data_IF_804979594786
#
_entry.id   IF_804979594786
#
_cell.length_a   1.000
_cell.length_b   1.000
_cell.length_c   1.000
_cell.angle_alpha   90.00
_cell.angle_beta   90.00
_cell.angle_gamma   90.00
#
_symmetry.space_group_name_H-M   'P 1'
#
loop_
_entity.id
_entity.type
_entity.pdbx_description
1 polymer ?
#
# COMPACT_ATOMS: atom_id res chain seq x y z
N UNK A 1 2.54 4.00 20.86
CA UNK A 1 3.06 3.21 20.14
C UNK A 1 4.05 2.99 20.38
N UNK A 2 4.96 2.97 20.10
CA UNK A 2 6.26 1.92 20.25
C UNK A 2 7.03 1.46 18.28
N UNK A 3 5.93 1.34 17.70
CA UNK A 3 6.36 1.20 16.43
C UNK A 3 7.28 2.43 15.64
N UNK A 4 8.14 1.78 15.19
CA UNK A 4 9.22 2.93 14.17
C UNK A 4 8.29 2.66 13.07
N UNK A 5 7.66 3.52 12.37
CA UNK A 5 7.19 3.18 10.94
C UNK A 5 7.93 3.86 9.75
N UNK A 6 7.93 3.32 9.10
CA UNK A 6 8.45 4.57 7.91
C UNK A 6 7.71 4.64 7.06
N UNK A 7 7.18 5.65 6.38
CA UNK A 7 6.38 6.28 5.79
C UNK A 7 6.49 6.01 4.44
N UNK A 8 6.30 5.90 2.87
CA UNK A 8 6.39 6.14 1.81
C UNK A 8 5.53 7.16 1.29
N UNK A 9 6.37 8.44 0.70
CA UNK A 9 5.28 9.07 0.15
C UNK A 9 5.68 9.41 -1.27
N UNK A 10 4.63 10.05 -2.55
CA UNK A 10 5.27 10.90 -3.45
C UNK A 10 4.44 11.87 -4.19
N UNK A 11 4.79 13.09 -4.43
CA UNK A 11 4.41 14.00 -4.64
C UNK A 11 3.50 14.50 -2.83
N UNK A 12 4.38 14.22 -1.63
CA UNK A 12 4.01 14.76 -0.66
C UNK A 12 2.92 13.97 0.04
N UNK A 13 2.14 12.80 -0.89
CA UNK A 13 1.28 12.06 -0.34
C UNK A 13 1.48 10.38 -0.11
N UNK A 14 1.44 9.79 0.93
CA UNK A 14 1.68 8.78 1.31
C UNK A 14 0.93 7.00 0.57
N UNK A 15 2.09 6.48 0.25
CA UNK A 15 1.43 5.41 -0.80
C UNK A 15 1.73 4.22 0.32
N UNK A 16 2.53 4.31 1.34
CA UNK A 16 3.04 2.84 2.03
C UNK A 16 3.32 3.47 3.43
N UNK A 17 2.86 2.26 3.99
CA UNK A 17 3.61 2.41 5.82
C UNK A 17 4.04 1.28 5.95
N UNK A 18 5.39 0.88 6.19
CA UNK A 18 5.86 -0.04 7.08
C UNK A 18 5.84 -0.08 8.17
N UNK A 19 5.57 -1.36 9.16
CA UNK A 19 5.24 -1.53 10.75
C UNK A 19 6.99 -1.96 10.37
N UNK A 20 8.13 -1.28 11.52
CA UNK A 20 9.25 -2.17 12.01
C UNK A 20 8.91 -2.76 13.09
N UNK A 21 7.74 -3.48 13.35
CA UNK A 21 7.76 -4.08 14.33
C UNK A 21 7.73 -6.11 14.02
N UNK A 22 7.42 -6.72 14.81
CA UNK A 22 7.20 -8.20 15.01
C UNK A 22 6.79 -8.41 13.84
N UNK A 23 5.39 -7.75 13.61
CA UNK A 23 3.86 -8.42 13.34
C UNK A 23 4.61 -8.13 11.65
N UNK A 24 6.02 -8.04 11.10
CA UNK A 24 5.85 -7.90 9.39
C UNK A 24 5.01 -7.17 8.90
N UNK A 25 3.98 -5.97 8.79
CA UNK A 25 3.02 -5.85 8.29
C UNK A 25 3.63 -4.55 7.39
N UNK A 26 2.57 -4.28 5.99
CA UNK A 26 3.01 -3.22 5.55
C UNK A 26 1.03 -2.99 5.05
N UNK A 27 0.87 -1.27 5.15
CA UNK A 27 -0.19 -0.95 4.66
C UNK A 27 0.12 -0.07 3.56
N UNK A 28 -0.55 -0.52 2.56
CA UNK A 28 -0.49 -0.51 1.05
C UNK A 28 -1.66 0.25 0.20
N UNK A 29 -1.77 1.25 -0.22
CA UNK A 29 -2.55 2.37 -1.01
C UNK A 29 -3.20 1.24 -1.71
N UNK A 30 -4.50 1.41 -2.16
CA UNK A 30 -5.43 0.71 -3.10
C UNK A 30 -6.37 0.91 -3.84
N UNK A 31 -6.67 0.31 -5.03
CA UNK A 31 -8.01 0.64 -5.68
C UNK A 31 -9.18 0.38 -4.65
N UNK A 32 -10.28 0.75 -4.28
CA UNK A 32 -11.40 -0.23 -3.81
C UNK A 32 -11.35 -1.52 -3.73
N UNK A 33 -11.90 -1.34 -5.20
CA UNK A 33 -12.13 -2.93 -5.81
C UNK A 33 -11.69 -3.83 -5.60
N UNK A 34 -10.16 -3.23 -5.72
CA UNK A 34 -9.32 -4.33 -5.69
C UNK A 34 -8.32 -4.99 -4.44
N UNK A 35 -8.98 -3.87 -3.77
CA UNK A 35 -8.86 -3.99 -2.13
C UNK A 35 -9.90 -5.32 -1.62
N UNK A 36 -11.20 -5.29 -2.04
CA UNK A 36 -11.95 -6.51 -1.62
C UNK A 36 -11.55 -7.23 -2.05
N UNK A 37 -10.66 -7.48 -3.73
CA UNK A 37 -10.39 -9.02 -4.14
C UNK A 37 -9.58 -9.08 -3.36
N UNK A 38 -8.26 -8.40 -2.93
CA UNK A 38 -7.50 -9.28 -2.56
C UNK A 38 -7.86 -9.67 -1.27
N UNK A 39 -8.67 -9.05 -0.44
CA UNK A 39 -9.07 -9.60 1.05
C UNK A 39 -9.81 -10.85 1.15
N UNK A 40 -10.03 -10.99 0.10
CA UNK A 40 -10.86 -12.22 -0.15
C UNK A 40 -10.50 -13.71 -0.62
N UNK A 41 -9.31 -12.98 -1.39
CA UNK A 41 -8.28 -14.02 -1.71
C UNK A 41 -7.23 -14.38 -1.14
N UNK A 42 -6.80 -13.31 -0.13
CA UNK A 42 -5.67 -13.14 1.15
C UNK A 42 -6.26 -13.67 2.14
N UNK A 43 -7.28 -14.00 2.64
CA UNK A 43 -8.08 -13.90 4.25
C UNK A 43 -6.93 -13.91 5.45
N UNK A 44 -5.99 -14.88 4.99
CA UNK A 44 -5.05 -14.81 6.54
C UNK A 44 -4.04 -13.53 6.29
N UNK A 45 -3.62 -13.25 5.09
CA UNK A 45 -3.01 -12.00 4.78
C UNK A 45 -3.08 -10.85 4.87
N UNK A 46 -3.97 -10.75 3.86
CA UNK A 46 -4.52 -9.32 3.61
C UNK A 46 -5.59 -8.97 4.22
N UNK A 47 -5.74 -7.67 4.78
CA UNK A 47 -7.05 -7.20 5.65
C UNK A 47 -7.11 -5.90 5.64
N UNK A 48 -8.41 -5.26 5.78
CA UNK A 48 -8.24 -3.56 5.80
C UNK A 48 -7.45 -2.93 6.84
N UNK A 49 -6.92 -1.50 6.21
CA UNK A 49 -5.83 -1.38 7.18
C UNK A 49 -6.71 -0.49 8.46
N UNK A 50 -6.72 -0.74 9.51
CA UNK A 50 -7.57 0.01 10.72
C UNK A 50 -7.69 1.08 10.79
N UNK A 51 -6.29 1.62 10.93
CA UNK A 51 -5.71 2.90 10.82
C UNK A 51 -5.87 4.22 9.78
N UNK A 52 -6.38 3.30 8.70
CA UNK A 52 -6.74 4.18 7.49
C UNK A 52 -7.87 3.93 7.00
N UNK A 53 -8.34 4.56 6.13
CA UNK A 53 -9.64 4.42 5.14
C UNK A 53 -9.52 3.33 4.60
N UNK A 54 -10.05 2.20 5.33
CA UNK A 54 -10.29 0.55 4.95
C UNK A 54 -10.86 0.44 3.08
N UNK A 55 -11.38 1.89 2.62
CA UNK A 55 -11.95 1.63 1.26
C UNK A 55 -10.57 1.33 0.67
N UNK A 56 -9.29 2.34 0.76
CA UNK A 56 -8.22 2.07 -0.03
C UNK A 56 -7.22 2.07 0.74
N UNK A 57 -7.03 1.42 1.82
CA UNK A 57 -6.07 0.89 2.21
C UNK A 57 -5.79 -0.65 3.20
N UNK A 58 -5.32 -1.45 2.32
CA UNK A 58 -5.16 -2.82 3.21
C UNK A 58 -3.54 -3.23 3.60
N UNK A 59 -3.74 -4.30 4.93
CA UNK A 59 -2.54 -3.69 5.53
C UNK A 59 -1.84 -5.82 5.38
N UNK A 60 -0.68 -5.92 4.57
CA UNK A 60 -0.51 -7.33 3.91
C UNK A 60 0.52 -7.62 5.32
N UNK A 61 0.37 -8.74 5.47
CA UNK A 61 1.51 -9.44 6.03
C UNK A 61 2.27 -10.36 5.56
N UNK A 62 3.83 -9.76 5.31
CA UNK A 62 4.45 -9.78 4.02
C UNK A 62 5.05 -11.09 4.52
N UNK A 63 5.32 -11.20 5.93
CA UNK A 63 6.10 -12.88 5.82
C UNK A 63 5.30 -13.97 6.10
N UNK A 64 3.87 -14.22 5.25
CA UNK A 64 3.01 -15.48 4.67
C UNK A 64 3.32 -15.72 4.24
N UNK A 65 3.41 -16.96 3.76
CA UNK A 65 3.68 -18.00 3.17
C UNK A 65 3.11 -17.42 1.32
N UNK A 66 1.71 -17.42 1.22
CA UNK A 66 1.14 -16.71 0.46
C UNK A 66 1.55 -15.59 -0.30
N UNK A 67 2.07 -14.67 0.31
CA UNK A 67 2.69 -13.27 0.06
C UNK A 67 4.25 -13.71 -0.36
N UNK A 68 4.09 -13.49 -1.77
CA UNK A 68 5.25 -14.04 -2.32
C UNK A 68 5.76 -12.75 -2.70
N UNK A 69 7.43 -12.80 -3.24
CA UNK A 69 8.23 -11.66 -3.28
C UNK A 69 7.51 -10.61 -4.19
N UNK A 70 7.39 -11.25 -5.84
CA UNK A 70 6.64 -10.60 -6.92
C UNK A 70 5.15 -10.07 -6.80
N UNK A 71 4.40 -10.43 -5.58
CA UNK A 71 2.89 -10.18 -4.95
C UNK A 71 3.34 -9.59 -4.52
N UNK A 72 4.33 -8.76 -3.78
CA UNK A 72 4.44 -7.86 -2.71
C UNK A 72 4.86 -6.51 -3.50
N UNK A 73 5.67 -7.18 -4.64
CA UNK A 73 6.28 -5.94 -5.64
C UNK A 73 5.12 -5.25 -6.43
N UNK A 74 4.21 -6.31 -7.00
CA UNK A 74 3.14 -5.86 -7.43
C UNK A 74 2.40 -4.78 -6.87
N UNK A 75 1.87 -4.97 -5.40
CA UNK A 75 1.07 -4.63 -4.76
C UNK A 75 1.75 -3.04 -4.14
N UNK A 76 2.77 -2.95 -3.89
CA UNK A 76 3.56 -1.36 -3.69
C UNK A 76 3.77 -1.41 -5.43
N UNK A 77 3.47 -1.46 -6.56
CA UNK A 77 3.63 -1.18 -7.17
C UNK A 77 2.44 -0.29 -7.57
N UNK A 78 1.37 -1.20 -7.35
CA UNK A 78 -0.45 -0.34 -7.48
C UNK A 78 -0.42 0.53 -6.42
N UNK A 79 0.10 0.68 -5.35
CA UNK A 79 -0.36 1.72 -4.39
C UNK A 79 0.65 2.83 -4.73
N UNK A 80 1.51 3.21 -5.32
CA UNK A 80 2.16 4.02 -5.69
C UNK A 80 1.59 4.70 -6.97
N UNK A 81 1.15 3.93 -7.94
CA UNK A 81 0.19 4.59 -8.62
C UNK A 81 -1.08 4.85 -8.48
N UNK A 82 -1.81 4.28 -7.53
CA UNK A 82 -2.87 4.93 -7.05
C UNK A 82 -3.17 6.15 -6.26
N UNK A 83 -1.46 6.40 -6.05
CA UNK A 83 -1.49 7.86 -5.71
C UNK A 83 -0.79 8.86 -7.01
N UNK A 84 -0.23 8.25 -8.06
CA UNK A 84 -0.09 9.03 -8.50
C UNK A 84 -0.78 9.56 -9.31
N UNK A 85 -1.36 8.68 -9.50
CA UNK A 85 -2.78 8.87 -11.22
C UNK A 85 -3.47 10.05 -10.36
N UNK A 86 -3.77 10.31 -8.74
CA UNK A 86 -4.62 11.62 -8.34
C UNK A 86 -3.98 12.50 -7.70
N UNK A 87 -2.37 12.59 -8.50
CA UNK A 87 -1.58 14.06 -8.76
C UNK A 87 -2.38 14.82 -9.92
N UNK A 88 -1.94 16.42 -9.25
CA UNK A 88 -2.36 17.26 -10.86
C UNK A 88 -1.25 16.95 -11.65
N UNK A 89 -1.46 17.22 -12.83
CA UNK A 89 -0.48 17.00 -14.09
C UNK A 89 0.66 17.78 -14.24
N UNK A 90 0.43 19.02 -13.55
CA UNK A 90 1.78 19.75 -13.23
C UNK A 90 2.85 18.99 -12.28
N UNK A 91 2.07 18.53 -10.82
CA UNK A 91 2.99 18.05 -10.30
C UNK A 91 3.61 16.38 -10.69
N UNK A 92 2.93 15.46 -11.56
CA UNK A 92 3.70 14.78 -12.49
C UNK A 92 4.70 15.10 -13.02
N UNK A 93 4.51 16.17 -13.61
CA UNK A 93 5.44 16.51 -14.93
C UNK A 93 6.49 16.53 -14.08
N UNK A 94 6.76 17.59 -12.62
CA UNK A 94 7.57 18.43 -12.37
C UNK A 94 8.71 17.31 -11.79
N UNK A 95 7.70 16.11 -10.89
CA UNK A 95 8.26 14.66 -10.83
C UNK A 95 8.79 13.80 -11.35
N UNK A 96 8.42 13.87 -13.14
CA UNK A 96 8.94 13.53 -14.20
C UNK A 96 8.77 11.62 -13.87
N UNK A 97 7.10 11.74 -13.23
CA UNK A 97 6.35 10.32 -13.20
C UNK A 97 5.67 9.83 -13.96
N UNK A 98 5.72 8.60 -14.29
CA UNK A 98 4.96 7.93 -15.30
C UNK A 98 3.65 8.04 -14.96
N UNK A 99 2.65 7.71 -16.01
CA UNK A 99 1.34 7.30 -15.56
C UNK A 99 0.88 6.80 -16.97
#
# INVERSE_FOLDING_TARGET
>A
MGCDDIVYKVGGKMFALLCVDDSRKVALKCDEGYAIELRERYPCSIEPAFHFNKKYWNQVFYAHPAITSALLKSLIEHAHHEVVKKLTQKLRTQLKLPL
#
